data_IF_329946848731
#
_entry.id   IF_329946848731
#
_cell.length_a   1.000
_cell.length_b   1.000
_cell.length_c   1.000
_cell.angle_alpha   90.00
_cell.angle_beta   90.00
_cell.angle_gamma   90.00
#
_symmetry.space_group_name_H-M   'P 1'
#
loop_
_entity.id
_entity.type
_entity.pdbx_description
1 polymer ?
#
# COMPACT_ATOMS: atom_id res chain seq x y z
N UNK A 1 20.27 -14.24 -11.79
CA UNK A 1 20.34 -14.84 -10.61
C UNK A 1 18.73 -14.29 -10.47
N UNK A 2 17.88 -15.41 -9.91
CA UNK A 2 16.52 -15.58 -9.83
C UNK A 2 16.14 -14.41 -8.46
N UNK A 3 14.86 -13.85 -8.78
CA UNK A 3 14.60 -12.83 -7.88
C UNK A 3 13.09 -12.66 -7.76
N UNK A 4 12.59 -13.12 -6.20
CA UNK A 4 11.61 -13.28 -5.88
C UNK A 4 11.80 -12.26 -4.49
N UNK A 5 12.55 -11.26 -4.41
CA UNK A 5 13.13 -10.56 -2.83
C UNK A 5 11.65 -8.99 -2.79
N UNK A 6 11.50 -8.72 -3.98
CA UNK A 6 10.15 -7.43 -3.83
C UNK A 6 9.59 -7.30 -5.26
N UNK A 7 8.34 -6.77 -5.33
CA UNK A 7 7.81 -7.05 -6.07
C UNK A 7 7.91 -4.79 -7.11
N UNK A 8 8.74 -4.39 -6.57
CA UNK A 8 9.40 -2.98 -7.14
C UNK A 8 10.61 -2.76 -8.17
N UNK A 9 11.53 -3.72 -8.37
CA UNK A 9 12.54 -4.06 -8.79
C UNK A 9 12.30 -3.74 -10.18
N UNK A 10 11.62 -4.35 -10.66
CA UNK A 10 10.50 -4.31 -12.54
C UNK A 10 10.63 -2.57 -12.96
N UNK A 11 11.40 -2.37 -14.21
CA UNK A 11 11.38 -0.37 -14.29
C UNK A 11 9.65 -0.26 -14.34
N UNK A 12 9.16 -0.47 -15.51
CA UNK A 12 7.52 0.00 -16.11
C UNK A 12 6.53 -1.21 -16.63
N UNK A 13 5.74 -1.47 -16.92
CA UNK A 13 5.33 -2.05 -17.91
C UNK A 13 5.09 -1.22 -19.33
N UNK A 14 5.14 -2.52 -20.43
CA UNK A 14 5.64 -1.81 -22.14
C UNK A 14 4.61 -0.86 -22.43
N UNK A 15 3.44 -0.75 -22.09
CA UNK A 15 2.65 -0.04 -22.26
C UNK A 15 2.87 1.60 -21.74
N UNK A 16 3.60 1.65 -20.70
CA UNK A 16 3.60 3.11 -20.18
C UNK A 16 4.98 3.48 -20.81
N UNK A 17 6.40 2.80 -21.63
CA UNK A 17 7.14 3.08 -21.65
C UNK A 17 6.92 3.20 -23.41
N UNK A 18 6.14 2.58 -23.87
CA UNK A 18 5.72 2.73 -25.46
C UNK A 18 5.07 4.82 -25.30
N UNK A 19 4.18 4.80 -24.20
CA UNK A 19 3.30 6.17 -24.02
C UNK A 19 4.25 7.35 -23.71
N UNK A 20 5.38 6.73 -22.98
CA UNK A 20 6.03 7.64 -23.10
C UNK A 20 7.03 8.64 -24.18
N UNK A 21 7.20 6.94 -24.92
CA UNK A 21 8.37 7.30 -25.85
C UNK A 21 7.19 8.32 -26.95
N UNK A 22 6.27 7.76 -26.93
CA UNK A 22 5.35 8.25 -27.97
C UNK A 22 4.96 9.90 -27.91
N UNK A 23 5.24 10.61 -26.96
CA UNK A 23 5.16 11.71 -26.23
C UNK A 23 6.42 12.63 -26.42
N UNK A 24 7.47 11.69 -26.42
CA UNK A 24 8.71 12.42 -26.35
C UNK A 24 9.37 13.71 -26.81
N UNK A 25 8.25 14.20 -27.26
CA UNK A 25 8.46 15.46 -28.06
C UNK A 25 7.59 16.61 -27.82
N UNK A 26 6.80 16.19 -26.72
CA UNK A 26 5.46 17.16 -26.10
C UNK A 26 5.81 18.23 -25.29
N UNK A 27 5.34 19.12 -25.13
CA UNK A 27 5.56 19.78 -23.73
C UNK A 27 4.27 20.12 -23.06
N UNK A 28 4.24 20.13 -21.80
CA UNK A 28 3.17 19.97 -21.07
C UNK A 28 3.21 20.65 -19.63
N UNK A 29 2.07 21.43 -19.52
CA UNK A 29 1.89 21.89 -17.74
C UNK A 29 2.31 21.33 -17.01
N UNK A 30 3.32 21.89 -16.28
CA UNK A 30 3.71 21.37 -14.70
C UNK A 30 2.88 21.22 -13.68
N UNK A 31 3.24 20.61 -12.99
CA UNK A 31 3.13 20.34 -11.66
C UNK A 31 1.73 19.35 -11.20
N UNK A 32 1.19 18.55 -12.05
CA UNK A 32 0.12 17.97 -12.33
C UNK A 32 -1.39 18.98 -12.95
N UNK A 33 -0.99 19.81 -13.49
CA UNK A 33 -2.35 20.62 -13.71
C UNK A 33 -2.55 20.42 -15.28
N UNK A 34 -2.04 19.26 -15.89
CA UNK A 34 -1.54 18.49 -17.53
C UNK A 34 -3.23 17.93 -17.39
N UNK A 35 -3.29 17.70 -18.69
CA UNK A 35 -4.33 16.88 -19.47
C UNK A 35 -4.30 15.65 -18.91
N UNK A 36 -3.21 14.82 -18.52
CA UNK A 36 -3.07 13.28 -17.99
C UNK A 36 -3.24 13.11 -16.87
N UNK A 37 -2.62 14.45 -16.00
CA UNK A 37 -3.40 14.01 -14.69
C UNK A 37 -5.01 14.18 -14.47
N UNK A 38 -5.56 15.25 -15.39
CA UNK A 38 -6.44 15.27 -15.52
C UNK A 38 -7.92 13.73 -15.76
N UNK A 39 -6.62 13.49 -17.05
CA UNK A 39 -7.78 12.50 -17.49
C UNK A 39 -7.68 10.83 -16.49
N UNK A 40 -6.31 10.74 -15.80
CA UNK A 40 -6.63 9.46 -14.45
C UNK A 40 -6.96 9.72 -13.20
N UNK A 41 -7.41 11.15 -13.24
CA UNK A 41 -8.20 11.78 -12.18
C UNK A 41 -9.76 11.03 -12.62
N UNK A 42 -9.79 11.64 -13.35
CA UNK A 42 -11.05 11.43 -14.08
C UNK A 42 -11.19 9.79 -14.26
N UNK A 43 -10.48 9.13 -14.35
CA UNK A 43 -10.70 7.47 -14.63
C UNK A 43 -11.04 6.79 -13.38
N UNK A 44 -10.29 7.81 -12.34
CA UNK A 44 -9.96 6.95 -11.02
C UNK A 44 -11.27 7.16 -10.32
N UNK A 45 -11.78 8.52 -10.21
CA UNK A 45 -13.13 8.82 -9.86
C UNK A 45 -13.79 8.57 -10.73
N UNK A 46 -14.67 8.10 -11.80
CA UNK A 46 -15.61 7.32 -12.58
C UNK A 46 -15.52 5.71 -11.58
N UNK A 47 -14.20 5.18 -11.39
CA UNK A 47 -14.03 3.98 -10.37
C UNK A 47 -14.77 3.92 -9.12
N UNK A 48 -14.65 5.13 -8.55
CA UNK A 48 -14.94 5.41 -6.92
C UNK A 48 -16.53 5.60 -6.77
N UNK A 49 -17.42 5.70 -8.31
CA UNK A 49 -18.32 6.37 -8.28
C UNK A 49 -18.79 7.74 -7.50
N UNK A 50 -17.73 8.30 -7.69
CA UNK A 50 -18.14 9.78 -6.61
C UNK A 50 -17.18 11.09 -7.11
N UNK A 51 -18.38 11.82 -7.79
CA UNK A 51 -17.55 12.79 -8.34
C UNK A 51 -16.94 13.98 -7.39
N UNK A 52 -16.98 14.02 -6.41
CA UNK A 52 -16.50 14.44 -4.97
C UNK A 52 -15.51 13.84 -4.67
N UNK A 53 -14.74 13.30 -5.35
CA UNK A 53 -13.39 12.57 -4.71
C UNK A 53 -11.91 13.72 -5.36
N UNK A 54 -11.16 14.08 -4.89
CA UNK A 54 -10.06 14.99 -5.40
C UNK A 54 -9.11 13.69 -5.56
N UNK A 55 -8.14 13.55 -6.60
CA UNK A 55 -6.79 12.84 -6.53
C UNK A 55 -6.01 13.72 -6.98
N UNK A 56 -4.87 13.04 -6.33
CA UNK A 56 -3.71 13.77 -6.40
C UNK A 56 -2.87 12.69 -6.53
N UNK A 57 -1.33 13.06 -7.53
CA UNK A 57 -0.71 12.25 -7.75
C UNK A 57 1.14 12.68 -7.24
N UNK A 58 1.47 11.57 -6.53
CA UNK A 58 2.87 11.68 -5.35
C UNK A 58 3.72 10.88 -5.88
N UNK A 59 4.89 10.83 -5.70
CA UNK A 59 6.05 10.21 -6.27
C UNK A 59 6.55 8.51 -5.85
N UNK A 60 5.90 8.61 -4.26
CA UNK A 60 6.27 6.99 -3.83
C UNK A 60 5.71 6.98 -2.57
N UNK A 61 5.29 5.59 -2.24
CA UNK A 61 4.42 5.00 -0.85
C UNK A 61 5.39 6.42 0.77
N UNK A 62 6.21 6.07 0.63
CA UNK A 62 7.16 6.89 2.29
C UNK A 62 6.84 8.47 1.97
N UNK A 63 6.29 9.19 1.23
CA UNK A 63 6.64 10.70 0.52
C UNK A 63 5.09 10.83 0.82
N UNK A 64 4.30 9.74 0.31
CA UNK A 64 2.82 9.82 0.13
C UNK A 64 2.16 9.91 1.53
N UNK A 65 2.97 9.10 2.24
CA UNK A 65 2.04 8.62 3.95
C UNK A 65 3.10 10.11 5.03
N UNK A 66 3.80 10.19 4.46
CA UNK A 66 4.66 11.58 5.48
C UNK A 66 3.65 13.03 4.88
N UNK A 67 3.73 13.62 3.82
CA UNK A 67 2.45 14.21 3.28
C UNK A 67 0.77 13.83 3.67
N UNK A 68 0.13 13.13 3.54
CA UNK A 68 -1.23 12.63 3.83
C UNK A 68 -1.49 12.60 5.41
N UNK A 69 -0.20 11.97 6.32
CA UNK A 69 -0.44 12.03 7.64
C UNK A 69 -0.54 13.50 8.24
N UNK A 70 0.47 14.23 7.82
CA UNK A 70 0.70 15.50 8.33
C UNK A 70 -0.37 16.82 8.08
N UNK A 71 -1.11 16.43 7.02
CA UNK A 71 -1.98 16.65 6.29
C UNK A 71 -3.41 16.91 6.96
N UNK A 72 -3.45 15.77 7.76
CA UNK A 72 -4.89 15.06 8.12
C UNK A 72 -5.27 15.15 9.68
N UNK A 73 -3.93 15.17 10.44
CA UNK A 73 -3.29 15.39 11.60
C UNK A 73 -2.80 16.48 12.18
N UNK A 74 -3.82 16.90 13.23
CA UNK A 74 -3.14 18.06 14.37
C UNK A 74 -1.85 17.99 14.70
N UNK A 75 -1.45 19.15 14.67
CA UNK A 75 0.35 18.90 15.40
C UNK A 75 0.31 18.14 16.43
N UNK A 76 -0.94 18.35 17.37
CA UNK A 76 -0.62 17.54 18.44
C UNK A 76 -1.01 16.01 19.10
N UNK A 77 -1.33 16.00 17.77
CA UNK A 77 -1.63 14.38 17.70
C UNK A 77 -0.99 13.40 16.77
N UNK A 78 -1.10 12.16 16.58
CA UNK A 78 -0.48 10.64 16.44
C UNK A 78 -1.35 10.22 15.57
N UNK A 79 -0.95 8.89 14.71
CA UNK A 79 -1.53 8.26 13.91
C UNK A 79 -1.35 6.65 14.68
N UNK A 80 -2.61 6.40 15.21
CA UNK A 80 -2.99 4.45 15.04
C UNK A 80 -3.22 3.61 13.75
N UNK A 81 -1.96 3.02 14.45
CA UNK A 81 -1.96 2.07 13.28
C UNK A 81 -1.49 0.24 14.38
N UNK A 82 -1.61 -0.62 13.18
CA UNK A 82 -0.79 -1.97 13.56
C UNK A 82 0.48 -2.15 13.87
N UNK A 83 1.41 -2.95 14.89
CA UNK A 83 2.37 -2.53 15.35
C UNK A 83 3.53 -3.32 13.88
N UNK A 84 2.53 -4.01 13.06
CA UNK A 84 3.45 -4.33 11.87
C UNK A 84 3.15 -3.26 10.91
N UNK A 85 2.93 -2.36 10.68
CA UNK A 85 2.16 -1.05 9.49
C UNK A 85 3.24 -0.83 9.03
N UNK A 86 3.40 -0.34 7.51
CA UNK A 86 4.66 -0.01 7.12
C UNK A 86 5.46 1.15 7.57
N UNK A 87 4.59 2.29 8.04
CA UNK A 87 4.80 3.70 9.05
C UNK A 87 5.75 3.33 10.58
N UNK A 88 5.16 2.34 10.88
CA UNK A 88 5.79 2.07 11.91
C UNK A 88 7.41 1.35 11.74
N UNK A 89 7.76 0.01 10.98
CA UNK A 89 8.33 -0.27 10.54
C UNK A 89 9.83 -0.43 9.68
N UNK A 90 9.24 0.78 8.54
CA UNK A 90 10.16 0.47 7.40
C UNK A 90 9.84 1.57 6.74
N UNK A 91 9.77 2.93 7.50
CA UNK A 91 9.96 4.27 6.61
C UNK A 91 10.61 5.45 7.81
N UNK A 92 11.56 4.32 8.20
CA UNK A 92 13.07 5.24 9.04
C UNK A 92 12.31 6.59 9.64
N UNK A 93 11.68 6.45 10.80
CA UNK A 93 10.70 7.65 11.05
C UNK A 93 10.18 8.57 10.25
N UNK A 94 9.94 8.10 9.05
CA UNK A 94 9.46 9.67 8.37
C UNK A 94 7.95 10.27 9.07
N UNK A 95 7.16 9.40 9.79
CA UNK A 95 6.01 9.93 10.12
C UNK A 95 6.35 11.11 11.53
N UNK A 96 7.48 10.63 12.07
CA UNK A 96 7.76 11.20 13.58
C UNK A 96 8.45 12.50 13.06
N UNK A 97 8.97 12.43 11.55
CA UNK A 97 10.24 13.59 11.16
C UNK A 97 8.66 14.76 10.54
N UNK A 98 7.66 14.82 10.82
CA UNK A 98 6.51 15.66 10.28
C UNK A 98 6.18 16.03 11.81
N UNK A 99 6.62 15.36 12.68
CA UNK A 99 6.43 15.86 14.45
C UNK A 99 4.90 14.93 15.02
N UNK A 100 4.26 14.00 14.41
CA UNK A 100 3.44 13.09 14.49
C UNK A 100 4.53 11.70 15.04
N UNK A 101 3.11 11.25 16.37
CA UNK A 101 4.17 9.88 16.62
C UNK A 101 3.01 8.88 16.61
N UNK A 102 3.69 7.77 15.93
CA UNK A 102 3.08 6.26 15.63
C UNK A 102 2.66 5.66 17.09
N UNK A 103 1.18 5.84 16.87
CA UNK A 103 0.66 5.00 17.97
C UNK A 103 0.23 3.36 17.92
N UNK A 104 1.31 2.28 18.04
CA UNK A 104 1.22 0.98 17.34
C UNK A 104 0.34 0.23 18.29
N UNK A 105 -0.65 -0.55 18.06
CA UNK A 105 -1.49 -1.36 17.94
C UNK A 105 -0.94 -2.74 18.07
N UNK A 106 -1.10 -3.26 18.67
CA UNK A 106 -1.07 -4.97 18.57
C UNK A 106 -1.52 -5.73 17.28
N UNK A 107 -1.28 -5.93 16.40
CA UNK A 107 -1.34 -6.67 15.12
C UNK A 107 -2.12 -8.11 14.98
N UNK A 108 -3.12 -8.57 14.83
CA UNK A 108 -3.00 -9.87 14.35
C UNK A 108 -3.40 -10.75 12.83
N UNK A 109 -2.32 -11.20 12.34
CA UNK A 109 -2.48 -10.96 10.82
C UNK A 109 -2.30 -10.29 10.02
N UNK A 110 -1.18 -8.76 10.87
CA UNK A 110 -1.37 -7.39 10.27
C UNK A 110 -2.32 -6.41 10.35
N UNK A 111 -3.38 -7.15 11.13
CA UNK A 111 -4.87 -6.21 10.87
C UNK A 111 -4.37 -5.93 12.60
N UNK A 112 -5.37 -4.46 12.45
CA UNK A 112 -5.55 -4.26 13.91
C UNK A 112 -7.62 -4.26 13.79
N UNK A 113 -8.53 -4.76 15.16
CA UNK A 113 -9.91 -4.57 14.90
C UNK A 113 -10.31 -3.19 16.11
N UNK A 114 -11.61 -3.17 15.02
CA UNK A 114 -12.86 -2.12 15.62
C UNK A 114 -12.57 -1.91 17.20
N UNK A 115 -12.88 -2.99 17.47
CA UNK A 115 -13.32 -3.33 19.01
C UNK A 115 -12.04 -2.59 20.10
N UNK A 116 -10.47 -3.19 19.59
CA UNK A 116 -9.20 -2.67 20.01
C UNK A 116 -8.91 -1.45 19.73
N UNK A 117 -9.46 -0.53 18.45
CA UNK A 117 -9.35 0.65 18.33
C UNK A 117 -10.02 1.75 19.43
N UNK A 118 -11.16 1.07 19.13
CA UNK A 118 -12.24 1.54 20.62
C UNK A 118 -11.73 1.49 22.13
N UNK A 119 -11.40 0.37 22.17
CA UNK A 119 -11.17 0.09 23.52
C UNK A 119 -9.39 1.36 23.73
N UNK A 120 -8.55 1.45 22.75
CA UNK A 120 -7.75 2.42 23.17
C UNK A 120 -8.14 3.58 23.02
N UNK A 121 -8.99 4.57 22.39
CA UNK A 121 -9.68 5.21 22.38
C UNK A 121 -10.06 5.85 24.00
N UNK A 122 -11.45 4.73 24.08
CA UNK A 122 -11.65 5.03 25.44
C UNK A 122 -10.86 5.13 26.77
N UNK A 123 -9.77 3.99 26.69
CA UNK A 123 -9.03 4.55 27.51
C UNK A 123 -7.78 5.23 28.34
N UNK A 124 -7.72 6.12 26.49
CA UNK A 124 -7.18 7.52 26.38
C UNK A 124 -8.14 8.75 26.82
N UNK A 125 -9.00 8.43 26.49
CA UNK A 125 -10.21 9.52 27.29
C UNK A 125 -10.30 9.65 28.57
N UNK A 126 -10.42 8.21 29.00
CA UNK A 126 -10.68 7.80 30.79
C UNK A 126 -9.51 8.39 31.62
N UNK A 127 -8.08 8.26 30.68
CA UNK A 127 -6.87 9.23 31.80
C UNK A 127 -7.33 10.88 32.52
N UNK A 128 -7.36 10.55 33.17
CA UNK A 128 -7.11 12.33 34.00
C UNK A 128 -5.89 13.04 33.72
N UNK A 129 -5.31 12.21 32.87
CA UNK A 129 -3.98 13.10 32.68
C UNK A 129 -3.70 13.09 31.06
N UNK A 130 -4.97 13.07 30.20
CA UNK A 130 -4.55 12.26 28.55
C UNK A 130 -4.31 13.96 27.99
N UNK A 131 -5.25 15.06 28.88
CA UNK A 131 -4.42 16.40 28.14
C UNK A 131 -2.85 16.69 27.93
N UNK A 132 -1.92 16.09 28.57
CA UNK A 132 -0.63 15.86 28.54
C UNK A 132 -0.12 15.13 27.70
N UNK A 133 -0.67 13.81 27.50
CA UNK A 133 -0.51 12.80 26.14
C UNK A 133 -0.91 13.44 24.74
N UNK A 134 0.23 12.46 23.86
CA UNK A 134 -0.26 12.96 22.25
C UNK A 134 -1.45 11.62 22.11
N UNK A 135 -2.24 12.95 21.67
CA UNK A 135 -3.91 12.13 21.34
C UNK A 135 -3.71 11.46 20.11
N UNK A 136 -5.19 10.30 20.14
CA UNK A 136 -4.78 9.37 18.51
C UNK A 136 -5.67 10.81 17.79
N UNK A 137 -5.42 10.82 16.34
CA UNK A 137 -5.67 11.81 15.65
C UNK A 137 -6.16 11.54 14.56
N UNK A 138 -5.40 10.65 13.79
CA UNK A 138 -5.76 9.57 12.84
C UNK A 138 -5.75 8.37 12.75
N UNK A 139 -6.56 7.01 11.76
CA UNK A 139 -6.59 5.92 11.82
C UNK A 139 -5.76 5.47 10.47
N UNK A 140 -4.20 4.90 10.45
CA UNK A 140 -3.77 4.34 9.59
C UNK A 140 -3.60 2.62 9.43
N UNK A 141 -4.49 2.21 8.01
CA UNK A 141 -4.19 0.70 7.91
C UNK A 141 -3.59 0.46 6.66
N UNK A 142 -2.75 -0.27 6.03
CA UNK A 142 -2.51 -1.27 5.17
C UNK A 142 -3.58 -1.86 4.20
N UNK A 143 -4.03 -1.74 2.82
CA UNK A 143 -4.53 -2.76 1.98
C UNK A 143 -4.02 -2.95 0.70
N UNK A 144 -3.53 -4.25 1.14
CA UNK A 144 -3.18 -5.07 1.46
C UNK A 144 -1.92 -5.09 2.80
N UNK A 145 -2.59 -5.87 4.06
CA UNK A 145 -1.75 -5.65 4.81
C UNK A 145 0.02 -6.13 4.53
N UNK A 146 0.67 -5.67 5.65
CA UNK A 146 2.06 -6.13 4.99
C UNK A 146 2.42 -7.45 4.79
N UNK A 147 1.50 -8.50 5.68
CA UNK A 147 1.57 -9.83 6.12
C UNK A 147 1.02 -10.14 4.14
N UNK A 148 0.21 -9.37 3.16
CA UNK A 148 -0.52 -9.65 2.33
C UNK A 148 -2.08 -10.17 2.73
N UNK A 149 -2.57 -10.12 4.10
CA UNK A 149 -3.86 -10.56 4.14
C UNK A 149 -4.35 -9.00 3.60
N UNK A 150 -5.84 -9.36 3.47
CA UNK A 150 -6.87 -8.10 2.99
C UNK A 150 -7.76 -8.04 4.56
N UNK A 151 -8.05 -6.78 4.71
CA UNK A 151 -9.33 -6.69 5.30
C UNK A 151 -10.40 -6.73 4.70
N UNK A 152 -11.62 -7.42 5.52
CA UNK A 152 -12.77 -7.18 4.65
C UNK A 152 -13.35 -6.16 4.67
N UNK A 153 -14.46 -5.69 3.72
CA UNK A 153 -15.51 -4.35 3.54
C UNK A 153 -15.63 -3.87 5.40
N UNK A 154 -16.66 -5.08 5.76
CA UNK A 154 -17.29 -4.99 6.95
C UNK A 154 -16.14 -4.54 8.04
N UNK A 155 -14.59 -5.03 8.09
CA UNK A 155 -13.88 -4.88 8.75
C UNK A 155 -13.27 -3.32 8.68
N UNK A 156 -13.03 -2.75 7.37
CA UNK A 156 -12.93 -1.57 7.03
C UNK A 156 -14.00 -0.60 7.42
N UNK A 157 -15.86 -0.67 7.40
CA UNK A 157 -16.12 -0.05 7.75
C UNK A 157 -16.66 0.06 9.17
N UNK A 158 -16.63 -1.00 9.94
CA UNK A 158 -16.62 -0.88 11.58
C UNK A 158 -15.10 -0.29 12.09
N UNK A 159 -13.81 0.10 11.37
CA UNK A 159 -13.05 0.73 11.56
C UNK A 159 -13.18 1.69 11.18
N UNK A 160 -13.66 2.26 10.20
CA UNK A 160 -14.04 3.90 9.65
C UNK A 160 -15.20 4.14 10.63
N UNK A 161 -16.16 3.95 11.43
CA UNK A 161 -17.02 3.89 12.08
C UNK A 161 -16.56 4.04 13.65
N UNK A 162 -15.52 3.54 14.03
CA UNK A 162 -15.10 3.47 15.56
C UNK A 162 -14.33 5.16 15.17
N UNK A 163 -13.04 4.84 14.45
CA UNK A 163 -12.43 6.05 13.90
C UNK A 163 -13.38 7.56 14.07
N UNK A 164 -14.49 7.67 13.32
CA UNK A 164 -15.22 8.80 12.92
C UNK A 164 -15.90 8.97 14.46
N UNK A 165 -16.48 7.83 15.35
CA UNK A 165 -17.03 7.89 16.47
C UNK A 165 -15.78 9.08 17.50
N UNK A 166 -14.69 8.90 16.90
CA UNK A 166 -13.16 9.48 18.24
C UNK A 166 -12.64 10.43 17.51
N UNK A 167 -13.37 11.13 15.99
CA UNK A 167 -13.28 12.23 15.48
C UNK A 167 -11.92 12.06 14.55
N UNK A 168 -11.20 10.79 14.35
CA UNK A 168 -10.75 10.41 13.63
C UNK A 168 -10.97 10.17 11.89
N UNK A 169 -10.13 10.94 11.14
CA UNK A 169 -10.20 10.20 10.03
C UNK A 169 -9.71 8.79 9.46
N UNK A 170 -9.97 7.78 8.66
CA UNK A 170 -9.44 6.32 8.01
C UNK A 170 -8.59 6.94 6.95
N UNK A 171 -7.52 6.92 7.09
CA UNK A 171 -6.53 6.46 5.67
C UNK A 171 -6.11 4.62 5.48
N UNK A 172 -6.65 4.80 4.51
CA UNK A 172 -6.00 3.52 3.88
C UNK A 172 -4.69 3.54 2.98
N UNK A 173 -3.85 2.74 3.19
CA UNK A 173 -2.43 2.70 2.66
C UNK A 173 -3.07 1.58 1.60
N UNK A 174 -3.13 1.81 0.24
CA UNK A 174 -3.07 1.01 -0.66
C UNK A 174 -1.57 0.90 -2.06
N UNK A 175 -0.96 0.80 -1.22
CA UNK A 175 0.90 0.49 -2.00
C UNK A 175 0.66 -0.32 -2.53
N UNK A 176 -0.46 -1.66 -2.35
CA UNK A 176 -0.43 -2.90 -3.21
C UNK A 176 -1.95 -3.10 -3.27
N UNK A 177 -2.92 -1.98 -3.33
CA UNK A 177 -4.42 -1.97 -3.66
C UNK A 177 -4.36 -2.95 -4.44
N UNK A 178 -4.03 -2.64 -5.80
CA UNK A 178 -4.12 -3.84 -7.14
C UNK A 178 -4.16 -5.34 -6.68
N UNK A 179 -3.55 -5.41 -5.94
CA UNK A 179 -3.42 -6.90 -5.51
C UNK A 179 -4.46 -7.28 -4.23
N UNK A 180 -5.06 -6.49 -3.39
CA UNK A 180 -5.87 -7.25 -2.94
C UNK A 180 -7.24 -6.83 -3.53
N UNK A 181 -7.22 -5.50 -4.39
CA UNK A 181 -8.72 -5.86 -5.43
C UNK A 181 -8.94 -6.73 -5.94
N UNK A 182 -7.98 -7.41 -6.66
CA UNK A 182 -8.00 -8.80 -7.66
C UNK A 182 -7.66 -10.03 -6.61
N UNK A 183 -7.47 -10.54 -5.67
CA UNK A 183 -7.24 -11.44 -4.64
C UNK A 183 -8.94 -12.25 -4.89
N UNK A 184 -9.07 -13.22 -4.62
CA UNK A 184 -10.27 -14.33 -4.31
C UNK A 184 -10.85 -13.96 -3.25
N UNK A 185 -9.93 -13.47 -2.17
CA UNK A 185 -10.67 -13.00 -0.84
C UNK A 185 -11.18 -11.69 -0.19
N UNK A 186 -11.39 -10.77 -1.62
CA UNK A 186 -11.49 -9.53 -1.84
C UNK A 186 -12.89 -9.35 -1.82
N UNK A 187 -13.30 -8.48 -0.75
CA UNK A 187 -15.36 -8.39 -0.99
C UNK A 187 -15.53 -6.51 -1.15
N UNK A 188 -14.30 -6.20 -1.62
CA UNK A 188 -14.39 -4.35 -1.71
C UNK A 188 -14.06 -4.56 -2.59
N UNK A 189 -14.73 -3.23 -3.74
CA UNK A 189 -14.02 -2.23 -4.73
C UNK A 189 -13.55 -0.51 -4.58
N UNK A 190 -13.23 -0.13 -5.58
CA UNK A 190 -12.71 1.14 -5.58
C UNK A 190 -14.11 2.33 -5.11
N UNK A 191 -15.05 1.89 -5.30
CA UNK A 191 -16.40 2.60 -4.80
C UNK A 191 -16.80 2.46 -3.01
N UNK A 192 -16.67 0.77 -2.96
CA UNK A 192 -16.72 0.94 -1.33
C UNK A 192 -15.56 1.27 -0.43
N UNK A 193 -14.63 1.71 -0.82
CA UNK A 193 -13.51 2.12 -0.52
C UNK A 193 -13.37 3.53 -0.43
N UNK A 194 -14.01 4.34 -1.35
CA UNK A 194 -14.47 5.50 -1.53
C UNK A 194 -15.47 6.66 -0.23
N UNK A 195 -16.52 4.90 -0.15
CA UNK A 195 -17.55 5.61 0.66
C UNK A 195 -17.25 5.17 1.88
N UNK A 196 -15.98 4.54 2.59
CA UNK A 196 -15.62 3.87 3.93
C UNK A 196 -14.46 5.14 4.25
N UNK A 197 -13.56 5.16 3.42
CA UNK A 197 -11.99 5.90 4.07
C UNK A 197 -12.67 7.44 4.06
N UNK A 198 -11.92 8.00 5.15
CA UNK A 198 -11.80 9.74 4.23
C UNK A 198 -10.83 10.04 3.14
N UNK A 199 -9.20 8.84 3.20
CA UNK A 199 -8.26 9.22 1.78
C UNK A 199 -8.07 7.70 1.82
N UNK A 200 -7.55 7.42 0.38
CA UNK A 200 -6.65 6.38 0.45
C UNK A 200 -6.31 6.92 -0.69
N UNK A 201 -4.62 5.32 -0.66
CA UNK A 201 -3.90 5.72 -1.89
C UNK A 201 -3.77 4.14 -3.17
N UNK A 202 -3.75 4.55 -4.11
CA UNK A 202 -3.86 3.25 -5.60
C UNK A 202 -1.99 3.33 -5.83
N UNK A 203 -1.58 2.30 -5.42
CA UNK A 203 -0.24 2.37 -5.28
C UNK A 203 -0.08 2.01 -6.92
N UNK A 204 0.91 2.59 -7.56
CA UNK A 204 1.21 2.34 -9.00
C UNK A 204 2.44 2.11 -9.12
N UNK A 205 3.62 2.10 -8.14
CA UNK A 205 5.20 1.57 -8.11
C UNK A 205 5.24 0.52 -7.88
N UNK A 206 4.49 -0.05 -7.14
CA UNK A 206 3.95 -2.18 -7.61
C UNK A 206 3.22 -2.43 -8.97
N UNK A 207 2.84 -1.70 -8.99
CA UNK A 207 1.85 -2.12 -9.91
C UNK A 207 1.99 -2.10 -11.45
N UNK A 208 3.02 -2.21 -11.82
CA UNK A 208 3.33 -1.63 -12.93
C UNK A 208 3.75 -0.53 -13.54
N UNK A 209 3.65 0.83 -13.17
CA UNK A 209 4.04 2.28 -12.77
C UNK A 209 5.79 2.46 -12.92
N UNK A 210 6.33 3.20 -12.84
CA UNK A 210 7.75 3.69 -12.95
C UNK A 210 8.07 3.89 -11.98
N UNK A 211 7.10 4.68 -11.26
CA UNK A 211 6.76 5.32 -9.56
C UNK A 211 5.65 5.87 -9.71
N UNK A 212 5.09 6.18 -8.66
CA UNK A 212 3.83 6.94 -7.96
C UNK A 212 3.07 6.13 -7.05
N UNK A 213 1.93 7.11 -6.68
CA UNK A 213 0.85 6.74 -5.90
C UNK A 213 -0.13 7.97 -6.08
N UNK A 214 -1.49 7.34 -6.66
CA UNK A 214 -2.81 8.94 -6.48
C UNK A 214 -2.69 8.23 -5.06
N UNK A 215 -3.48 9.81 -4.67
CA UNK A 215 -4.13 9.71 -2.93
C UNK A 215 -4.98 10.27 -3.53
N UNK A 216 -6.29 9.70 -2.81
CA UNK A 216 -8.16 9.92 -3.06
C UNK A 216 -8.62 10.16 -2.22
N UNK A 217 -8.87 11.35 -1.58
CA UNK A 217 -9.81 11.98 -0.77
C UNK A 217 -10.86 11.72 -1.35
N UNK A 218 -11.98 11.46 -0.38
CA UNK A 218 -13.12 10.53 -0.83
C UNK A 218 -14.20 11.96 -0.92
N UNK A 219 -14.25 12.83 0.00
CA UNK A 219 -15.71 13.65 -0.16
C UNK A 219 -15.23 14.88 -0.29
N UNK A 220 -14.44 15.56 -0.96
CA UNK A 220 -14.06 16.89 -0.95
C UNK A 220 -13.30 17.25 0.12
N UNK A 221 -12.85 16.65 0.71
CA UNK A 221 -12.03 17.02 2.15
C UNK A 221 -10.28 17.07 2.00
N UNK A 222 -9.86 17.45 0.92
CA UNK A 222 -8.59 17.67 1.08
C UNK A 222 -8.52 18.60 1.58
N UNK A 223 -7.32 19.04 2.49
CA UNK A 223 -6.95 20.21 3.40
C UNK A 223 -6.53 21.38 2.27
N UNK A 224 -6.72 22.38 3.02
CA UNK A 224 -6.58 23.82 2.21
C UNK A 224 -5.26 23.96 1.50
N UNK A 225 -4.75 23.59 2.99
CA UNK A 225 -3.08 23.86 2.74
C UNK A 225 -2.17 22.69 1.66
N UNK A 226 -3.13 21.73 1.35
CA UNK A 226 -2.24 20.45 0.58
C UNK A 226 -1.03 20.44 -0.02
N UNK A 227 -1.35 21.57 -1.45
CA UNK A 227 -0.76 21.49 -2.11
C UNK A 227 0.79 21.97 -1.69
N UNK A 228 0.60 22.79 -0.22
CA UNK A 228 2.44 23.49 0.01
C UNK A 228 2.49 22.83 1.09
N UNK A 229 2.07 21.47 1.40
CA UNK A 229 2.82 20.20 2.02
C UNK A 229 3.15 19.74 1.19
N UNK A 230 2.43 19.38 -0.12
CA UNK A 230 3.19 18.22 -0.74
C UNK A 230 4.24 19.07 -1.26
N UNK A 231 4.43 20.55 -1.49
CA UNK A 231 5.90 21.25 -2.16
C UNK A 231 6.82 21.37 -0.73
N UNK A 232 6.37 21.29 -0.10
CA UNK A 232 7.48 21.21 1.14
C UNK A 232 7.98 20.24 1.57
N UNK A 233 7.17 18.52 1.25
CA UNK A 233 7.93 17.60 0.97
C UNK A 233 8.60 16.73 0.05
N UNK A 234 8.74 17.69 -0.85
CA UNK A 234 9.59 18.01 -2.10
C UNK A 234 8.43 16.79 -3.38
N UNK A 235 7.66 16.89 -3.32
CA UNK A 235 6.33 15.84 -3.59
C UNK A 235 6.01 16.62 -4.88
N UNK A 236 6.00 17.95 -4.79
CA UNK A 236 5.39 18.39 -6.37
C UNK A 236 6.44 18.74 -7.18
N UNK A 237 6.23 17.45 -7.96
CA UNK A 237 7.36 17.57 -9.13
C UNK A 237 7.06 18.60 -10.77
N UNK A 238 7.91 19.35 -10.93
CA UNK A 238 7.99 19.89 -12.00
C UNK A 238 7.35 19.26 -13.32
N UNK A 239 7.73 18.15 -13.76
CA UNK A 239 7.47 17.31 -14.51
C UNK A 239 6.41 15.82 -13.93
N UNK A 240 4.95 16.84 -13.06
CA UNK A 240 4.24 16.05 -12.73
C UNK A 240 3.13 15.40 -13.30
N UNK A 241 3.27 15.49 -14.55
CA UNK A 241 2.79 15.04 -15.87
C UNK A 241 2.97 13.42 -15.88
N UNK A 242 4.12 13.31 -15.59
CA UNK A 242 4.67 11.83 -15.78
C UNK A 242 4.24 10.90 -15.11
N UNK A 243 3.52 11.07 -14.06
CA UNK A 243 2.76 10.37 -12.61
C UNK A 243 1.21 10.33 -13.88
N UNK A 244 0.73 11.47 -14.07
CA UNK A 244 -0.89 11.72 -14.43
C UNK A 244 -0.68 10.37 -16.20
N UNK A 245 -0.25 10.38 -16.69
CA UNK A 245 0.50 9.52 -17.70
C UNK A 245 0.34 8.11 -17.46
N UNK A 246 1.37 7.78 -16.54
CA UNK A 246 1.50 6.69 -15.55
C UNK A 246 0.21 5.97 -15.39
N UNK A 247 -0.91 6.99 -14.75
CA UNK A 247 -2.05 6.26 -13.99
C UNK A 247 -3.04 6.35 -15.14
N UNK A 248 -3.27 7.23 -16.07
CA UNK A 248 -3.90 7.47 -17.46
C UNK A 248 -4.03 6.10 -18.24
N UNK A 249 -2.96 5.10 -18.34
CA UNK A 249 -2.34 4.30 -18.54
C UNK A 249 -2.84 2.70 -18.34
N UNK A 250 -2.45 2.65 -17.02
CA UNK A 250 -2.47 1.88 -16.13
C UNK A 250 -4.36 1.55 -16.04
N UNK A 251 -5.06 2.66 -15.91
CA UNK A 251 -6.54 3.11 -15.68
C UNK A 251 -6.83 2.68 -16.90
N UNK A 252 -6.44 2.83 -18.25
CA UNK A 252 -6.90 2.52 -19.49
C UNK A 252 -6.62 0.43 -19.86
N UNK A 253 -8.28 0.20 -20.28
CA UNK A 253 -8.64 -0.76 -20.50
C UNK A 253 -8.35 -2.18 -19.58
N UNK A 254 -8.50 -1.60 -18.20
CA UNK A 254 -8.31 -2.49 -16.80
C UNK A 254 -6.83 -2.94 -16.54
N UNK A 255 -6.11 -2.40 -17.09
CA UNK A 255 -4.67 -2.57 -17.42
C UNK A 255 -3.87 -2.75 -15.62
N UNK A 256 -4.40 -1.76 -15.23
CA UNK A 256 -4.00 -1.75 -13.72
C UNK A 256 -4.30 -3.38 -12.98
N UNK A 257 -5.57 -3.98 -13.04
CA UNK A 257 -6.47 -5.38 -12.90
C UNK A 257 -5.72 -6.28 -13.19
N UNK A 258 -5.74 -6.13 -14.44
CA UNK A 258 -5.13 -7.24 -14.90
C UNK A 258 -3.58 -7.27 -14.59
N UNK A 259 -2.63 -6.36 -14.89
CA UNK A 259 -1.24 -6.56 -14.28
C UNK A 259 -1.57 -7.31 -12.88
N UNK A 260 -2.77 -6.87 -11.70
CA UNK A 260 -2.33 -7.59 -10.13
C UNK A 260 -3.19 -8.71 -10.41
N UNK A 261 -3.83 -9.01 -11.40
CA UNK A 261 -4.66 -10.41 -11.10
C UNK A 261 -3.07 -11.50 -11.56
N UNK A 262 -2.80 -10.74 -12.70
CA UNK A 262 -1.32 -11.67 -12.99
C UNK A 262 -0.26 -12.49 -11.91
N UNK A 263 0.03 -11.13 -11.23
CA UNK A 263 0.82 -11.31 -9.82
C UNK A 263 0.12 -12.34 -8.80
N UNK A 264 -0.64 -11.96 -8.93
CA UNK A 264 -1.64 -13.03 -7.94
C UNK A 264 -1.58 -14.72 -7.90
N UNK A 265 -2.20 -14.83 -9.43
CA UNK A 265 -1.80 -15.63 -10.10
C UNK A 265 -0.87 -16.54 -9.84
N UNK A 266 0.47 -15.78 -10.10
CA UNK A 266 1.91 -16.29 -10.33
C UNK A 266 2.32 -16.74 -8.74
N UNK A 267 1.73 -16.06 -7.95
CA UNK A 267 1.91 -16.45 -6.09
C UNK A 267 0.88 -17.78 -6.16
N UNK A 268 -0.39 -17.71 -6.31
CA UNK A 268 -0.60 -18.78 -6.13
C UNK A 268 -0.01 -20.25 -6.59
N UNK A 269 0.29 -20.02 -7.87
CA UNK A 269 1.22 -21.33 -8.33
C UNK A 269 2.38 -21.96 -7.35
N UNK A 270 3.06 -20.64 -6.60
CA UNK A 270 3.88 -21.01 -5.85
C UNK A 270 3.56 -21.39 -4.63
N UNK A 271 2.45 -20.74 -4.20
CA UNK A 271 2.25 -21.26 -2.83
C UNK A 271 1.66 -22.50 -2.79
N UNK A 272 0.57 -23.45 -3.78
CA UNK A 272 -0.03 -24.68 -3.74
C UNK A 272 1.39 -25.02 -3.72
N UNK A 273 2.52 -24.89 -5.16
CA UNK A 273 3.96 -25.99 -4.41
C UNK A 273 4.55 -25.92 -3.21
N UNK A 274 4.45 -24.92 -2.41
CA UNK A 274 5.33 -24.43 -1.61
C UNK A 274 3.91 -25.98 -0.21
N UNK A 275 2.61 -25.88 -0.25
CA UNK A 275 2.04 -26.59 0.47
C UNK A 275 2.29 -28.34 -0.07
N UNK A 276 2.49 -28.58 -1.06
CA UNK A 276 2.61 -29.99 -1.81
C UNK A 276 3.75 -30.47 -1.45
N UNK A 277 4.77 -29.45 -0.95
CA UNK A 277 5.98 -29.55 -0.44
C UNK A 277 6.46 -29.59 0.98
N UNK A 278 5.35 -29.56 1.74
CA UNK A 278 5.15 -29.47 3.01
C UNK A 278 6.26 -28.11 3.84
N UNK A 279 5.92 -26.93 2.87
CA UNK A 279 6.82 -25.91 3.35
C UNK A 279 5.76 -25.12 4.84
N UNK A 280 6.00 -24.88 5.69
CA UNK A 280 5.36 -23.78 6.74
C UNK A 280 5.02 -22.89 6.64
N UNK A 281 4.02 -22.56 5.82
CA UNK A 281 3.59 -21.06 5.53
C UNK A 281 2.66 -20.31 6.49
N UNK A 282 4.17 -19.49 7.44
CA UNK A 282 4.26 -18.34 8.42
C UNK A 282 2.62 -17.86 8.39
N UNK A 283 1.72 -16.85 7.51
CA UNK A 283 0.45 -16.27 7.23
C UNK A 283 -0.26 -17.03 6.05
N UNK A 284 -1.59 -16.90 6.49
CA UNK A 284 -2.47 -17.07 4.99
C UNK A 284 -2.76 -15.72 4.47
N UNK A 285 -1.71 -15.57 3.69
CA UNK A 285 -1.70 -14.26 2.86
C UNK A 285 -2.59 -14.59 1.57
N UNK A 286 -3.41 -13.74 1.19
CA UNK A 286 -3.92 -13.83 -0.63
C UNK A 286 -3.90 -13.49 -1.29
N UNK A 287 -2.23 -12.82 -1.26
CA UNK A 287 -1.96 -11.40 -2.38
C UNK A 287 -0.62 -12.21 -3.02
N UNK A 288 0.03 -11.42 -3.57
CA UNK A 288 1.33 -11.08 -4.23
C UNK A 288 2.45 -12.10 -3.19
N UNK A 289 2.06 -11.68 -1.99
CA UNK A 289 3.23 -11.79 -1.20
C UNK A 289 2.46 -13.38 -0.46
N UNK A 290 4.25 -14.14 -0.13
CA UNK A 290 4.13 -15.51 0.65
C UNK A 290 5.06 -15.86 1.60
N UNK A 291 4.97 -15.72 2.75
CA UNK A 291 5.55 -15.85 3.42
C UNK A 291 6.13 -17.29 4.19
N UNK A 292 7.10 -17.86 4.24
CA UNK A 292 7.63 -19.06 4.35
C UNK A 292 8.65 -19.23 5.88
N UNK A 293 8.46 -20.22 6.78
CA UNK A 293 9.18 -19.95 7.96
C UNK A 293 10.39 -20.86 7.61
N UNK A 294 11.64 -21.37 7.52
CA UNK A 294 12.86 -22.44 7.37
C UNK A 294 13.58 -22.27 8.40
N UNK A 295 14.70 -23.15 8.09
CA UNK A 295 15.94 -23.53 8.98
C UNK A 295 16.62 -22.48 8.48
N UNK A 296 17.88 -21.78 9.38
CA UNK A 296 19.31 -21.25 8.91
C UNK A 296 19.79 -21.89 7.68
N UNK A 297 19.77 -22.88 7.83
CA UNK A 297 21.07 -23.59 6.85
C UNK A 297 19.77 -23.85 5.58
N UNK A 298 18.15 -24.28 5.40
CA UNK A 298 17.77 -24.26 4.31
C UNK A 298 17.51 -22.37 3.74
N UNK A 299 17.59 -21.79 4.44
CA UNK A 299 17.68 -19.93 3.95
C UNK A 299 18.91 -19.71 2.95
N UNK A 300 20.29 -20.41 3.73
CA UNK A 300 21.34 -19.94 2.98
C UNK A 300 21.27 -20.42 1.72
N UNK A 301 20.85 -22.50 1.53
CA UNK A 301 20.98 -22.63 0.60
C UNK A 301 19.95 -22.42 -1.13
N UNK A 302 19.15 -21.77 -0.68
CA UNK A 302 17.82 -20.91 -1.41
C UNK A 302 19.08 -20.07 -1.77
N UNK A 303 19.09 -18.98 -1.15
CA UNK A 303 20.12 -17.67 -1.46
C UNK A 303 20.86 -18.20 -2.09
N UNK A 304 21.70 -19.09 -2.03
CA UNK A 304 22.63 -19.18 -2.51
C UNK A 304 22.25 -18.91 -4.83
N UNK A 305 20.83 -19.43 -4.83
CA UNK A 305 20.06 -19.88 -6.14
C UNK A 305 19.47 -18.57 -6.71
N UNK A 306 18.37 -17.82 -5.73
CA UNK A 306 17.11 -17.32 -5.45
C UNK A 306 17.47 -16.48 -4.75
N UNK A 307 16.90 -14.43 -5.02
CA UNK A 307 17.10 -14.07 -3.81
C UNK A 307 15.77 -13.92 -3.65
N UNK A 308 15.46 -13.87 -2.30
CA UNK A 308 14.50 -13.69 -1.40
C UNK A 308 14.31 -13.00 -0.63
N UNK A 309 13.18 -12.00 -0.24
CA UNK A 309 13.47 -11.01 1.07
C UNK A 309 13.25 -11.68 2.62
N UNK A 310 14.21 -11.05 3.57
CA UNK A 310 13.96 -11.72 4.80
C UNK A 310 13.24 -10.51 5.21
N UNK A 311 12.66 -11.34 6.01
CA UNK A 311 11.33 -10.95 7.04
C UNK A 311 11.92 -10.36 8.38
N UNK A 312 12.19 -11.52 9.47
CA UNK A 312 12.22 -11.47 10.71
C UNK A 312 13.24 -12.95 10.83
N UNK A 313 14.18 -12.93 12.31
CA UNK A 313 14.00 -13.85 12.84
C UNK A 313 13.14 -15.00 13.67
N UNK A 314 12.98 -15.90 13.49
CA UNK A 314 11.86 -16.27 14.24
C UNK A 314 12.12 -17.35 15.37
N UNK A 315 13.14 -17.76 15.49
CA UNK A 315 13.79 -18.19 16.98
C UNK A 315 15.25 -18.46 16.63
N UNK A 316 16.13 -18.95 17.38
CA UNK A 316 17.51 -19.23 17.54
C UNK A 316 17.80 -19.77 15.92
N UNK A 317 17.24 -20.86 15.44
CA UNK A 317 16.99 -22.00 14.31
C UNK A 317 16.23 -21.67 12.94
N UNK A 318 15.44 -20.49 13.35
CA UNK A 318 14.25 -20.15 11.85
C UNK A 318 14.78 -18.76 11.62
N UNK A 319 13.85 -18.20 10.17
CA UNK A 319 13.73 -17.14 10.00
C UNK A 319 12.82 -17.15 8.71
N UNK A 320 11.65 -15.79 8.84
CA UNK A 320 10.60 -15.81 7.93
C UNK A 320 11.37 -15.13 7.04
N UNK A 321 11.19 -15.70 5.84
CA UNK A 321 11.48 -15.20 4.46
C UNK A 321 10.02 -15.23 3.17
N UNK A 322 10.13 -13.68 2.58
CA UNK A 322 9.28 -13.48 1.96
C UNK A 322 9.48 -13.99 0.47
N UNK A 323 8.33 -14.88 0.01
CA UNK A 323 8.47 -14.45 -1.34
C UNK A 323 7.65 -13.83 -2.20
N UNK A 324 7.75 -12.49 -3.56
CA UNK A 324 7.07 -11.70 -3.72
C UNK A 324 7.05 -11.63 -5.74
N UNK A 325 5.52 -11.97 -5.66
CA UNK A 325 5.85 -11.91 -7.33
C UNK A 325 4.85 -10.29 -7.63
N UNK A 326 5.21 -10.21 -9.21
CA UNK A 326 4.86 -8.74 -9.30
C UNK A 326 4.26 -9.08 -10.56
N UNK A 327 3.81 -8.04 -11.21
CA UNK A 327 3.53 -7.62 -12.51
C UNK A 327 3.99 -8.50 -13.82
N UNK A 328 6.05 -8.65 -13.86
CA UNK A 328 6.79 -8.67 -14.27
C UNK A 328 7.33 -10.20 -14.49
N UNK A 329 6.61 -11.07 -12.93
CA UNK A 329 6.65 -12.47 -12.87
C UNK A 329 6.33 -13.39 -14.13
N UNK A 330 7.37 -13.94 -14.49
CA UNK A 330 6.90 -14.64 -15.47
C UNK A 330 7.09 -16.26 -14.97
N UNK A 331 6.47 -17.27 -16.08
CA UNK A 331 5.64 -18.73 -15.60
C UNK A 331 7.56 -19.69 -15.59
N UNK A 332 8.34 -19.26 -16.89
CA UNK A 332 9.49 -19.81 -16.65
C UNK A 332 9.97 -19.22 -15.18
N UNK A 333 9.98 -18.16 -14.38
CA UNK A 333 10.27 -17.84 -13.76
C UNK A 333 9.73 -18.42 -11.96
N UNK A 334 8.29 -18.56 -12.30
CA UNK A 334 7.36 -19.28 -10.91
C UNK A 334 8.19 -20.65 -11.57
N UNK A 335 8.38 -21.91 -12.48
CA UNK A 335 8.42 -22.92 -13.01
C UNK A 335 10.05 -23.47 -11.94
N UNK A 336 11.09 -22.30 -12.09
CA UNK A 336 12.61 -22.30 -11.68
C UNK A 336 12.57 -22.35 -10.41
N UNK A 337 11.78 -21.04 -9.49
CA UNK A 337 11.38 -21.44 -8.12
C UNK A 337 10.62 -22.49 -7.46
N UNK A 338 9.86 -22.90 -8.15
CA UNK A 338 9.50 -24.24 -7.82
C UNK A 338 9.84 -25.21 -7.85
N UNK A 339 11.12 -25.81 -8.45
CA UNK A 339 12.14 -26.66 -8.49
C UNK A 339 13.29 -26.68 -7.89
N UNK A 340 13.75 -25.14 -6.97
CA UNK A 340 14.68 -24.84 -5.75
C UNK A 340 13.84 -25.27 -4.82
N UNK A 341 12.46 -25.00 -4.28
CA UNK A 341 12.04 -25.17 -3.17
C UNK A 341 11.41 -27.12 -2.86
#
# INVERSE_FOLDING_TARGET
>A
MLSFENDYSAAACPQIIARIQQIQNETHPGYGTDDYCKAAAGKIRALCDNPESDIWFLTGGTQTNQVVIDSITAQYAGVVCADSAHINTHEAGAIEATGHKVLALPQQDGKISAPQLDDYCERFNADANHAHMVRPGCVYVSQPTEYGTVYTRAELAALAQVAHDHGMPLFIDGARLGYALTCDANDANLDDLARIADVFTIGGTKVGAMFGEAVVFTRGNTPENFTALVKLHGALLAKGWLLGLQFDTLFTDDLYFQLSKHANAQADKIRQALLDKGYDIAFVSQTNQIFITVTHSRAQELQQQVKLGFMEAVDASHVMLRICTSWATTDDQVAALIALL
#
